data_IF_046020474822
#
_entry.id   IF_046020474822
#
_cell.length_a   1.000
_cell.length_b   1.000
_cell.length_c   1.000
_cell.angle_alpha   90.00
_cell.angle_beta   90.00
_cell.angle_gamma   90.00
#
_symmetry.space_group_name_H-M   'P 1'
#
loop_
_entity.id
_entity.type
_entity.pdbx_description
1 polymer ?
#
# COMPACT_ATOMS: atom_id res chain seq x y z
N UNK A 1 -10.56 15.36 10.76
CA UNK A 1 -9.16 16.34 10.13
C UNK A 1 -7.99 15.11 9.20
N UNK A 2 -8.26 15.29 8.07
CA UNK A 2 -7.81 14.29 7.11
C UNK A 2 -6.23 15.25 7.17
N UNK A 3 -5.14 14.34 7.83
CA UNK A 3 -3.59 14.79 7.51
C UNK A 3 -3.40 15.18 5.91
N UNK A 4 -3.44 16.56 5.48
CA UNK A 4 -3.21 16.79 4.29
C UNK A 4 -1.76 15.76 4.06
N UNK A 5 -1.83 15.36 2.78
CA UNK A 5 -0.51 15.09 2.04
C UNK A 5 0.18 16.11 1.84
N UNK A 6 1.29 16.42 1.72
CA UNK A 6 1.79 17.12 1.17
C UNK A 6 1.82 18.20 -0.23
N UNK A 7 1.24 18.43 -0.97
CA UNK A 7 1.11 19.11 -2.14
C UNK A 7 2.67 18.68 -2.83
N UNK A 8 2.56 17.54 -3.72
CA UNK A 8 3.74 17.66 -4.60
C UNK A 8 4.71 16.46 -4.55
N UNK A 9 4.66 15.56 -3.53
CA UNK A 9 5.73 14.64 -3.30
C UNK A 9 5.34 13.42 -4.03
N UNK A 10 6.23 13.00 -5.39
CA UNK A 10 6.22 12.03 -6.41
C UNK A 10 6.98 10.97 -5.62
N UNK A 11 6.16 9.39 -6.11
CA UNK A 11 6.97 8.31 -5.67
C UNK A 11 8.32 8.05 -5.27
N UNK A 12 9.29 8.82 -6.69
CA UNK A 12 10.73 8.82 -6.89
C UNK A 12 11.37 9.97 -5.28
N UNK A 13 10.27 10.32 -4.47
CA UNK A 13 11.03 11.18 -3.57
C UNK A 13 10.91 10.76 -2.26
N UNK A 14 10.22 9.31 -2.57
CA UNK A 14 9.74 8.60 -1.08
C UNK A 14 11.28 8.79 0.39
N UNK A 15 11.73 7.41 -0.57
CA UNK A 15 13.09 7.08 -0.18
C UNK A 15 13.89 8.38 0.02
N UNK A 16 14.01 9.49 -0.12
CA UNK A 16 14.77 9.97 0.30
C UNK A 16 14.07 11.06 1.32
N UNK A 17 13.13 11.31 1.68
CA UNK A 17 12.12 11.84 2.71
C UNK A 17 12.10 11.46 3.64
N UNK A 18 12.09 9.92 3.49
CA UNK A 18 11.93 8.77 5.05
C UNK A 18 14.15 8.64 5.13
N UNK A 19 14.91 8.97 4.44
CA UNK A 19 16.48 8.81 5.49
C UNK A 19 16.33 10.04 5.93
N UNK A 20 15.36 10.97 5.79
CA UNK A 20 16.17 12.25 6.58
C UNK A 20 15.83 12.13 8.06
N UNK A 21 15.22 10.94 8.08
CA UNK A 21 14.59 10.52 9.63
C UNK A 21 14.68 9.42 10.38
N UNK A 22 14.60 7.86 9.44
CA UNK A 22 14.47 6.65 9.49
C UNK A 22 15.87 6.21 8.70
N UNK A 23 16.32 4.89 9.12
CA UNK A 23 17.73 4.05 8.00
C UNK A 23 16.41 3.47 7.33
N UNK A 24 16.12 3.91 5.75
CA UNK A 24 15.85 3.76 4.56
C UNK A 24 16.23 2.47 3.99
N UNK A 25 16.29 1.51 4.49
CA UNK A 25 17.29 0.20 3.83
C UNK A 25 16.28 -0.77 4.01
N UNK A 26 15.22 -0.74 3.58
CA UNK A 26 14.22 -1.78 3.15
C UNK A 26 14.36 -2.04 1.48
N UNK A 27 13.07 -2.97 1.21
CA UNK A 27 13.31 -3.16 -0.51
C UNK A 27 12.94 -1.62 -0.99
N UNK A 28 13.83 -2.12 -2.20
CA UNK A 28 13.50 -1.01 -3.38
C UNK A 28 11.95 -0.92 -3.85
N UNK A 29 10.92 -0.57 -3.13
CA UNK A 29 9.84 -0.95 -3.73
C UNK A 29 8.69 0.71 -3.01
N UNK A 30 8.55 1.14 -4.16
CA UNK A 30 7.45 2.22 -3.57
C UNK A 30 5.63 1.44 -3.62
N UNK A 31 5.59 1.13 -2.66
CA UNK A 31 3.78 0.40 -2.82
C UNK A 31 2.99 1.32 -3.35
N UNK A 32 2.65 1.13 -4.56
CA UNK A 32 1.10 1.55 -5.58
C UNK A 32 -0.10 0.76 -4.50
N UNK A 33 -0.63 1.28 -3.15
CA UNK A 33 -1.65 1.06 -2.75
C UNK A 33 -2.82 0.37 -3.39
N UNK A 34 -3.31 1.49 -4.34
CA UNK A 34 -4.49 0.94 -5.24
C UNK A 34 -4.12 -0.14 -6.43
N UNK A 35 -3.44 0.21 -7.19
CA UNK A 35 -2.72 -1.08 -7.95
C UNK A 35 -2.43 -2.20 -7.55
N UNK A 36 -1.53 -2.56 -6.57
CA UNK A 36 -1.35 -3.84 -6.18
C UNK A 36 -2.37 -4.37 -5.77
N UNK A 37 -2.61 -6.31 -6.29
CA UNK A 37 -3.70 -6.63 -6.27
C UNK A 37 -3.00 -8.43 -6.12
N UNK A 38 -4.07 -9.34 -4.71
CA UNK A 38 -3.63 -10.92 -4.60
C UNK A 38 -2.00 -10.74 -3.85
N UNK A 39 -1.44 -11.83 -5.19
CA UNK A 39 -0.18 -11.65 -4.90
C UNK A 39 1.22 -10.98 -6.01
N UNK A 40 0.27 -9.72 -6.21
CA UNK A 40 1.56 -9.20 -6.97
C UNK A 40 1.63 -7.52 -5.94
N UNK A 41 2.56 -7.18 -6.14
CA UNK A 41 3.10 -5.27 -5.62
C UNK A 41 3.00 -4.39 -7.21
N UNK A 42 2.52 -3.48 -7.11
CA UNK A 42 2.68 -2.78 -7.78
C UNK A 42 3.65 -1.67 -7.34
N UNK A 43 5.16 -1.47 -8.43
CA UNK A 43 6.34 -0.02 -7.52
C UNK A 43 5.53 1.03 -8.20
N UNK A 44 4.82 2.58 -7.64
CA UNK A 44 4.55 3.17 -7.99
C UNK A 44 5.35 4.46 -8.38
N UNK A 45 6.72 3.98 -8.66
CA UNK A 45 7.35 4.81 -9.61
C UNK A 45 7.49 4.40 -11.12
N UNK A 46 7.19 3.34 -11.44
CA UNK A 46 7.54 2.51 -12.80
C UNK A 46 6.13 2.27 -13.43
N UNK A 47 5.35 1.54 -12.54
CA UNK A 47 4.48 0.48 -12.60
C UNK A 47 4.58 -0.87 -12.35
N UNK A 48 5.95 -1.26 -12.35
CA UNK A 48 6.06 -2.74 -12.59
C UNK A 48 5.89 -3.66 -11.16
N UNK A 49 5.42 -3.99 -11.82
CA UNK A 49 4.49 -5.53 -11.29
C UNK A 49 5.81 -6.40 -10.46
N UNK A 50 5.62 -6.64 -8.89
CA UNK A 50 6.29 -7.77 -8.37
C UNK A 50 5.84 -9.28 -7.76
N UNK A 51 5.98 -10.16 -8.15
CA UNK A 51 5.36 -11.60 -7.44
C UNK A 51 5.99 -11.56 -6.25
N UNK A 52 5.08 -11.28 -5.32
CA UNK A 52 4.68 -11.49 -4.07
C UNK A 52 4.93 -12.67 -3.19
N UNK A 53 5.77 -13.26 -2.98
CA UNK A 53 6.72 -14.56 -2.32
C UNK A 53 6.76 -14.13 -0.54
N UNK A 54 6.70 -13.04 -0.08
CA UNK A 54 7.03 -12.39 1.34
C UNK A 54 5.85 -12.20 1.98
N UNK A 55 5.25 -11.27 1.30
CA UNK A 55 3.24 -11.38 2.56
C UNK A 55 3.72 -10.90 3.23
N UNK A 56 4.53 -9.68 3.38
CA UNK A 56 4.92 -8.87 3.99
C UNK A 56 5.54 -9.34 5.74
N UNK A 57 6.55 -10.21 5.41
CA UNK A 57 6.78 -10.96 6.86
C UNK A 57 6.09 -12.20 6.85
N UNK A 58 4.91 -12.70 5.98
CA UNK A 58 3.97 -13.45 6.02
C UNK A 58 3.00 -13.28 6.89
N UNK A 59 2.56 -11.95 7.20
CA UNK A 59 1.72 -11.31 8.05
C UNK A 59 0.32 -11.06 7.21
N UNK A 60 0.30 -11.18 5.90
CA UNK A 60 -0.69 -11.13 5.03
C UNK A 60 -1.31 -12.05 4.37
N UNK A 61 -2.39 -12.54 5.02
CA UNK A 61 -2.82 -14.21 4.51
C UNK A 61 -3.74 -14.26 3.22
N UNK A 62 -4.32 -12.76 2.68
CA UNK A 62 -5.48 -12.59 1.25
C UNK A 62 -4.69 -11.62 0.12
N UNK A 63 -3.27 -11.38 1.11
CA UNK A 63 -2.24 -10.16 -0.21
C UNK A 63 -3.20 -9.20 -0.42
N UNK A 64 -2.80 -8.62 -1.56
CA UNK A 64 -3.32 -6.96 -1.55
C UNK A 64 -4.71 -6.97 -1.73
N UNK A 65 -5.72 -5.93 -1.34
CA UNK A 65 -6.75 -5.64 -2.20
C UNK A 65 -7.27 -6.43 -2.14
N UNK A 66 -7.66 -8.07 -1.95
CA UNK A 66 -8.51 -8.86 -2.01
C UNK A 66 -9.93 -8.96 -2.46
N UNK A 67 -10.55 -9.38 -3.51
CA UNK A 67 -11.82 -9.06 -4.41
C UNK A 67 -12.50 -8.98 -3.08
N UNK A 68 -13.20 -9.86 -2.08
CA UNK A 68 -14.27 -9.93 -1.28
C UNK A 68 -14.05 -8.91 0.25
N UNK A 69 -12.59 -8.22 0.05
CA UNK A 69 -12.91 -6.97 0.88
C UNK A 69 -12.69 -6.47 0.42
N UNK A 70 -11.76 -5.18 -1.14
CA UNK A 70 -11.88 -4.30 -1.84
C UNK A 70 -13.16 -4.03 -2.68
N UNK A 71 -13.72 -4.85 -3.17
CA UNK A 71 -14.88 -4.91 -4.30
C UNK A 71 -16.36 -5.11 -4.01
N UNK A 72 -15.96 -5.45 -2.81
CA UNK A 72 -17.46 -6.23 -2.11
C UNK A 72 -18.39 -4.28 -1.44
N UNK A 73 -19.01 -3.82 -2.35
CA UNK A 73 -18.90 -2.77 -1.45
C UNK A 73 -20.09 -2.65 0.02
N UNK A 74 -20.91 -3.90 0.54
CA UNK A 74 -21.91 -3.84 1.32
C UNK A 74 -20.66 -4.21 2.50
N UNK A 75 -19.76 -4.81 2.08
CA UNK A 75 -18.73 -5.32 3.09
C UNK A 75 -17.89 -4.19 3.61
N UNK A 76 -17.40 -3.29 2.43
CA UNK A 76 -16.57 -1.95 2.63
C UNK A 76 -17.09 -1.04 3.49
N UNK A 77 -18.46 -0.89 3.36
CA UNK A 77 -19.64 -0.36 4.10
C UNK A 77 -19.47 -0.67 5.23
N UNK A 78 -19.93 -1.87 5.50
CA UNK A 78 -19.81 -2.42 7.32
C UNK A 78 -18.61 -1.81 8.28
N UNK A 79 -17.40 -2.62 6.76
CA UNK A 79 -15.75 -1.90 7.55
C UNK A 79 -15.42 -0.97 7.67
N UNK A 80 -16.23 0.41 6.79
CA UNK A 80 -16.46 1.72 7.51
C UNK A 80 -16.47 2.14 8.80
N UNK A 81 -17.89 1.37 9.14
CA UNK A 81 -18.90 1.86 10.05
C UNK A 81 -17.74 1.01 11.11
N UNK A 82 -17.79 -0.16 10.97
CA UNK A 82 -16.49 -0.50 12.05
C UNK A 82 -15.34 0.33 12.59
N UNK A 83 -14.63 0.75 11.74
CA UNK A 83 -13.97 1.44 11.42
C UNK A 83 -14.14 2.74 12.49
N UNK A 84 -14.84 3.47 12.53
CA UNK A 84 -15.66 4.93 12.62
C UNK A 84 -15.92 4.84 14.75
N UNK A 85 -15.98 3.71 14.83
CA UNK A 85 -16.49 3.36 16.72
C UNK A 85 -15.62 2.64 17.14
#
# INVERSE_FOLDING_TARGET
MRPATPAGLAPADVRSVLARSILADGLDLVLDIDRSRGSYLVDARDGRGYLDMFTFFASSALGMNHPGLADDEKFRAELATAALN
#
